data_IF_657660221707
#
_entry.id   IF_657660221707
#
_cell.length_a   1.000
_cell.length_b   1.000
_cell.length_c   1.000
_cell.angle_alpha   90.00
_cell.angle_beta   90.00
_cell.angle_gamma   90.00
#
_symmetry.space_group_name_H-M   'P 1'
#
loop_
_entity.id
_entity.type
_entity.pdbx_description
1 polymer ?
#
# COMPACT_ATOMS: atom_id res chain seq x y z
N UNK A 1 23.02 -16.82 4.92
CA UNK A 1 22.83 -16.13 6.62
C UNK A 1 21.30 -15.11 6.06
N UNK A 2 21.29 -14.20 5.54
CA UNK A 2 20.53 -12.87 4.92
C UNK A 2 20.57 -12.61 3.59
N UNK A 3 18.99 -12.21 3.17
CA UNK A 3 19.33 -11.90 0.89
C UNK A 3 18.35 -10.96 1.54
N UNK A 4 18.64 -9.86 0.33
CA UNK A 4 17.72 -8.60 0.72
C UNK A 4 18.07 -7.92 -0.40
N UNK A 5 17.06 -7.02 -0.96
CA UNK A 5 17.08 -6.05 -1.86
C UNK A 5 17.25 -4.72 -2.17
N UNK A 6 17.57 -3.76 -2.55
CA UNK A 6 18.18 -2.79 -2.83
C UNK A 6 18.05 -1.58 -3.83
N UNK A 7 17.82 -0.77 -3.94
CA UNK A 7 17.51 0.26 -5.07
C UNK A 7 18.90 0.71 -5.47
N UNK A 8 19.91 0.83 -4.30
CA UNK A 8 21.32 1.56 -3.92
C UNK A 8 21.86 0.09 -3.23
N UNK A 9 23.01 -0.84 -3.43
CA UNK A 9 23.24 -1.60 -2.44
C UNK A 9 24.51 -1.76 -1.51
N UNK A 10 25.13 -0.39 -1.89
CA UNK A 10 26.30 0.46 -1.28
C UNK A 10 25.29 1.00 0.12
N UNK A 11 24.25 1.77 -0.79
CA UNK A 11 23.42 2.32 1.22
C UNK A 11 22.92 1.77 1.78
N UNK A 12 22.68 0.76 1.21
CA UNK A 12 22.04 -1.03 1.71
C UNK A 12 22.92 -0.77 3.17
N UNK A 13 24.26 -1.72 2.31
CA UNK A 13 25.47 -2.53 3.12
C UNK A 13 25.56 -1.47 3.95
N UNK A 14 25.69 -0.23 4.12
CA UNK A 14 26.22 0.66 4.77
C UNK A 14 25.45 0.77 5.77
N UNK A 15 24.42 0.81 5.74
CA UNK A 15 22.99 0.79 6.78
C UNK A 15 23.29 0.46 7.41
N UNK A 16 23.59 -1.10 7.60
CA UNK A 16 23.86 -1.99 8.77
C UNK A 16 25.35 -2.02 9.55
N UNK A 17 26.09 -1.20 8.88
CA UNK A 17 27.49 -1.16 9.59
C UNK A 17 27.38 0.31 10.32
N UNK A 18 26.48 1.06 9.45
CA UNK A 18 26.74 2.47 10.48
C UNK A 18 25.82 2.70 11.39
N UNK A 19 24.59 2.22 11.54
CA UNK A 19 23.76 2.39 12.91
C UNK A 19 23.41 0.81 12.81
N UNK A 20 23.56 -0.10 13.60
CA UNK A 20 23.33 -1.12 14.15
C UNK A 20 22.07 -0.81 14.90
N UNK A 21 20.43 -0.80 14.91
CA UNK A 21 19.41 -0.62 15.44
C UNK A 21 18.90 -1.75 16.26
N UNK A 22 19.03 -2.50 16.47
CA UNK A 22 18.47 -3.95 16.38
C UNK A 22 19.53 -5.01 17.31
N UNK A 23 19.56 -5.73 18.38
CA UNK A 23 20.78 -6.81 19.05
C UNK A 23 20.52 -7.62 17.80
N UNK A 24 19.45 -7.87 16.95
CA UNK A 24 19.25 -9.31 15.81
C UNK A 24 20.27 -8.84 14.84
N UNK A 25 20.13 -7.60 14.02
CA UNK A 25 21.04 -7.01 13.38
C UNK A 25 22.31 -7.01 13.74
N UNK A 26 22.84 -6.26 14.80
CA UNK A 26 23.78 -6.39 15.45
C UNK A 26 24.63 -7.70 15.49
N UNK A 27 24.29 -8.95 15.84
CA UNK A 27 24.74 -10.59 15.97
C UNK A 27 24.95 -10.96 14.12
N UNK A 28 23.35 -10.72 13.27
CA UNK A 28 23.87 -10.54 12.41
C UNK A 28 25.09 -10.26 11.25
N UNK A 29 25.54 -8.85 11.88
CA UNK A 29 26.26 -8.25 11.14
C UNK A 29 28.28 -8.69 11.87
N UNK A 30 28.05 -9.05 12.88
CA UNK A 30 29.05 -9.98 13.68
C UNK A 30 29.28 -11.21 13.26
N UNK A 31 28.49 -11.69 12.51
CA UNK A 31 28.70 -12.77 11.66
C UNK A 31 29.05 -13.01 10.64
N UNK A 32 29.12 -12.05 9.81
CA UNK A 32 29.43 -11.54 8.09
C UNK A 32 30.48 -11.88 7.57
N UNK A 33 31.14 -12.90 7.26
CA UNK A 33 32.12 -13.47 6.69
C UNK A 33 32.37 -12.75 5.20
N UNK A 34 31.43 -12.53 4.45
CA UNK A 34 31.76 -11.88 3.16
C UNK A 34 29.79 -11.45 2.52
N UNK A 35 30.09 -10.79 2.18
CA UNK A 35 28.92 -9.78 0.78
C UNK A 35 29.10 -10.43 -0.47
N UNK A 36 27.79 -10.89 -0.98
CA UNK A 36 27.82 -11.22 -2.67
C UNK A 36 26.79 -9.91 -2.95
N UNK A 37 26.15 -10.07 -4.57
CA UNK A 37 25.52 -9.15 -5.21
C UNK A 37 25.14 -9.94 -6.35
N UNK A 38 23.97 -9.48 -6.74
CA UNK A 38 23.30 -9.85 -8.41
C UNK A 38 22.68 -8.46 -8.49
N UNK A 39 23.09 -7.66 -9.92
CA UNK A 39 22.26 -6.60 -10.02
C UNK A 39 21.13 -7.04 -11.24
N UNK A 40 20.28 -6.61 -11.08
CA UNK A 40 19.47 -6.81 -11.59
C UNK A 40 18.69 -5.30 -12.36
N UNK A 41 18.28 -5.95 -13.55
CA UNK A 41 17.45 -4.56 -14.69
C UNK A 41 16.55 -3.78 -13.90
N UNK A 42 15.47 -4.91 -13.67
CA UNK A 42 14.50 -3.71 -12.86
C UNK A 42 14.45 -4.16 -11.18
N UNK A 43 13.21 -3.46 -10.72
CA UNK A 43 13.16 -3.55 -9.36
C UNK A 43 12.15 -4.82 -9.06
N UNK A 44 10.98 -5.30 -9.95
CA UNK A 44 10.11 -6.24 -9.71
C UNK A 44 11.05 -7.70 -9.94
N UNK A 45 12.13 -7.77 -11.09
CA UNK A 45 12.90 -8.92 -10.96
C UNK A 45 13.68 -8.71 -9.49
N UNK A 46 14.36 -7.74 -8.77
CA UNK A 46 14.96 -8.08 -7.51
C UNK A 46 13.85 -8.32 -6.89
N UNK A 47 12.95 -8.11 -6.57
CA UNK A 47 11.68 -8.50 -5.79
C UNK A 47 11.22 -10.12 -5.96
N UNK A 48 11.46 -10.54 -7.35
CA UNK A 48 11.22 -11.73 -7.44
C UNK A 48 12.43 -12.78 -6.87
N UNK A 49 13.38 -12.80 -7.27
CA UNK A 49 15.24 -12.97 -7.21
C UNK A 49 15.18 -13.23 -5.44
N UNK A 50 15.08 -12.23 -5.02
CA UNK A 50 14.72 -11.97 -3.87
C UNK A 50 14.04 -13.30 -2.88
N UNK A 51 12.95 -13.00 -3.23
CA UNK A 51 12.46 -14.03 -2.49
C UNK A 51 12.15 -15.49 -3.37
N UNK A 52 12.73 -15.60 -4.81
CA UNK A 52 13.40 -17.02 -5.20
C UNK A 52 14.38 -17.30 -4.04
N UNK A 53 15.61 -16.81 -4.09
CA UNK A 53 17.02 -17.19 -2.93
C UNK A 53 16.25 -17.49 -1.71
N UNK A 54 15.59 -16.32 -0.95
CA UNK A 54 14.70 -17.11 0.11
C UNK A 54 14.34 -18.18 0.58
N UNK A 55 13.63 -18.53 -0.90
CA UNK A 55 13.12 -20.03 -0.73
C UNK A 55 13.90 -21.12 -0.62
N UNK A 56 15.18 -20.64 -1.67
CA UNK A 56 15.94 -21.89 -1.96
C UNK A 56 17.26 -21.98 -0.65
N UNK A 57 17.47 -20.92 0.00
CA UNK A 57 18.41 -21.05 0.78
C UNK A 57 17.88 -21.33 2.21
N UNK A 58 16.62 -20.73 2.26
CA UNK A 58 16.08 -20.28 4.09
C UNK A 58 16.49 -19.95 4.83
N UNK A 59 17.69 -18.45 4.68
CA UNK A 59 18.93 -17.73 5.60
C UNK A 59 17.96 -17.75 6.73
N UNK A 60 18.41 -17.85 8.13
CA UNK A 60 18.03 -17.74 9.34
C UNK A 60 17.73 -16.56 9.47
N UNK A 61 18.55 -15.32 8.98
CA UNK A 61 17.96 -14.37 9.65
C UNK A 61 16.28 -13.99 8.76
N UNK A 62 16.38 -14.34 7.62
CA UNK A 62 15.25 -13.92 6.98
C UNK A 62 13.95 -14.93 7.59
N UNK A 63 14.28 -16.50 7.57
CA UNK A 63 13.19 -17.31 8.76
C UNK A 63 12.77 -16.91 9.93
N UNK A 64 13.64 -16.44 10.63
CA UNK A 64 13.15 -15.67 11.67
C UNK A 64 12.08 -14.11 11.61
N UNK A 65 11.82 -13.87 10.34
CA UNK A 65 11.24 -13.03 10.32
C UNK A 65 10.17 -13.48 9.78
N UNK A 66 9.77 -15.17 9.77
CA UNK A 66 8.57 -15.77 9.03
C UNK A 66 7.08 -15.58 9.60
N UNK A 67 7.29 -15.30 11.26
CA UNK A 67 6.51 -15.68 12.19
C UNK A 67 5.71 -14.03 11.85
N UNK A 68 6.15 -13.43 11.20
CA UNK A 68 5.19 -12.03 11.08
C UNK A 68 3.87 -12.67 10.13
N UNK A 69 2.47 -12.36 10.58
CA UNK A 69 1.42 -12.71 9.70
C UNK A 69 1.21 -11.50 8.74
N UNK A 70 2.16 -10.96 8.14
CA UNK A 70 1.95 -9.64 7.03
C UNK A 70 2.67 -10.61 5.45
N UNK A 71 2.98 -11.64 5.87
CA UNK A 71 3.81 -12.24 4.56
C UNK A 71 2.80 -12.67 3.59
N UNK A 72 2.70 -12.70 2.24
CA UNK A 72 2.08 -13.36 1.32
C UNK A 72 3.10 -14.08 -0.14
N UNK A 73 2.11 -14.77 -0.48
CA UNK A 73 2.73 -15.85 -1.85
C UNK A 73 1.79 -15.47 -2.62
N UNK A 74 2.71 -15.01 -3.74
CA UNK A 74 1.67 -15.01 -5.48
C UNK A 74 1.51 -16.36 -5.92
N UNK A 75 0.50 -16.61 -5.92
CA UNK A 75 0.02 -18.12 -6.58
C UNK A 75 -0.69 -18.23 -8.03
N UNK A 76 -0.23 -19.49 -8.55
CA UNK A 76 -0.63 -19.43 -10.04
C UNK A 76 -1.78 -20.83 -10.04
N UNK A 77 -2.88 -20.40 -9.82
CA UNK A 77 -4.10 -21.48 -10.13
C UNK A 77 -3.68 -22.69 -10.69
N UNK A 78 -4.48 -24.21 -10.49
CA UNK A 78 -3.78 -24.81 -11.48
C UNK A 78 -5.54 -25.14 -12.23
N UNK A 79 -5.81 -24.60 -12.91
CA UNK A 79 -7.37 -24.61 -13.44
C UNK A 79 -7.07 -24.36 -14.89
N UNK A 80 -7.88 -24.57 -15.78
CA UNK A 80 -8.57 -24.54 -17.12
C UNK A 80 -8.08 -23.48 -17.82
N UNK A 81 -8.24 -22.08 -16.90
CA UNK A 81 -7.69 -20.94 -17.10
C UNK A 81 -6.65 -20.49 -15.91
N UNK A 82 -5.66 -20.59 -15.73
CA UNK A 82 -4.48 -20.42 -14.60
C UNK A 82 -4.78 -18.98 -14.21
N UNK A 83 -4.90 -18.62 -13.25
CA UNK A 83 -4.98 -16.94 -12.29
C UNK A 83 -4.16 -16.66 -11.34
N UNK A 84 -3.30 -15.91 -11.65
CA UNK A 84 -2.30 -15.41 -9.89
C UNK A 84 -2.99 -14.29 -9.37
N UNK A 85 -2.92 -14.89 -8.22
CA UNK A 85 -3.58 -14.43 -6.96
C UNK A 85 -2.61 -14.60 -5.82
N UNK A 86 -2.81 -13.23 -4.97
CA UNK A 86 -1.73 -13.13 -3.86
C UNK A 86 -2.87 -14.16 -2.35
N UNK A 87 -2.21 -15.33 -2.05
CA UNK A 87 -2.53 -15.73 -0.95
C UNK A 87 -1.57 -14.96 0.20
N UNK A 88 -2.56 -14.07 1.82
CA UNK A 88 -1.77 -14.52 2.92
C UNK A 88 -0.62 -15.95 3.13
N UNK A 89 -0.12 -15.80 3.99
CA UNK A 89 0.83 -16.67 5.29
C UNK A 89 -0.44 -17.69 5.91
N UNK A 90 -1.04 -16.85 6.60
CA UNK A 90 -2.14 -17.69 6.96
C UNK A 90 -2.86 -18.37 6.32
N UNK A 91 -3.05 -17.75 5.60
CA UNK A 91 -4.27 -19.11 4.52
C UNK A 91 -2.97 -19.94 3.61
N UNK A 92 -2.25 -20.13 3.58
CA UNK A 92 -1.48 -20.68 2.87
C UNK A 92 -0.32 -21.99 3.22
N UNK A 93 -1.17 -22.83 3.41
CA UNK A 93 -0.97 -24.15 3.68
C UNK A 93 0.28 -24.82 3.10
N UNK A 94 2.15 -25.01 3.29
CA UNK A 94 3.04 -25.58 2.41
C UNK A 94 2.76 -26.95 1.57
N UNK A 95 1.95 -27.91 2.24
CA UNK A 95 0.71 -28.59 1.90
C UNK A 95 0.81 -29.05 1.21
N UNK A 96 -0.40 -28.13 0.95
CA UNK A 96 -1.04 -27.66 -0.69
C UNK A 96 -0.24 -26.82 -1.23
N UNK A 97 0.91 -26.66 -1.40
CA UNK A 97 1.71 -26.44 -2.45
C UNK A 97 1.48 -26.61 -3.85
N UNK A 98 1.48 -28.37 -3.98
CA UNK A 98 1.02 -29.29 -5.14
C UNK A 98 -0.28 -28.64 -6.01
N UNK A 99 -0.95 -28.14 -5.11
CA UNK A 99 -2.25 -27.54 -5.98
C UNK A 99 -2.14 -27.00 -6.43
N UNK A 100 -1.27 -25.60 -6.97
CA UNK A 100 -1.04 -24.56 -7.24
C UNK A 100 0.07 -25.02 -8.53
N UNK A 101 -0.59 -24.41 -9.83
CA UNK A 101 0.21 -24.31 -11.14
C UNK A 101 2.49 -23.96 -10.66
N UNK A 102 2.58 -22.73 -9.57
CA UNK A 102 3.37 -22.52 -9.19
C UNK A 102 3.14 -21.12 -7.95
N UNK A 103 4.11 -21.14 -7.39
CA UNK A 103 4.16 -20.87 -6.17
C UNK A 103 5.60 -19.79 -5.83
N UNK A 104 5.27 -18.60 -5.74
CA UNK A 104 6.27 -17.67 -5.31
C UNK A 104 5.96 -16.80 -4.50
N UNK A 105 7.19 -16.27 -3.46
CA UNK A 105 7.27 -15.69 -2.30
C UNK A 105 8.17 -16.44 -0.88
N UNK A 106 8.17 -16.07 0.24
CA UNK A 106 7.60 -15.11 0.40
C UNK A 106 7.40 -13.57 0.41
N UNK A 107 6.86 -13.04 0.28
CA UNK A 107 6.93 -11.49 -0.17
C UNK A 107 6.38 -10.92 1.70
N UNK A 108 7.22 -9.91 1.31
CA UNK A 108 7.01 -8.36 2.35
C UNK A 108 6.10 -7.76 2.47
N UNK A 109 5.72 -7.46 0.93
CA UNK A 109 4.87 -6.35 0.69
C UNK A 109 3.46 -7.31 -0.53
N UNK A 110 2.58 -7.20 -0.11
CA UNK A 110 1.35 -7.72 -1.28
C UNK A 110 1.43 -6.77 -2.03
N UNK A 111 1.23 -5.54 -1.49
CA UNK A 111 0.87 -4.17 -2.40
C UNK A 111 2.07 -4.04 -3.52
N UNK A 112 3.30 -4.36 -3.26
CA UNK A 112 4.49 -4.20 -4.16
C UNK A 112 4.26 -5.13 -5.53
N UNK A 113 4.04 -6.55 -4.83
CA UNK A 113 3.56 -7.40 -5.89
C UNK A 113 2.21 -7.48 -6.58
N UNK A 114 0.99 -6.93 -6.40
CA UNK A 114 0.41 -6.10 -6.93
C UNK A 114 0.55 -5.27 -7.73
N UNK A 115 1.05 -4.04 -7.49
CA UNK A 115 1.80 -3.05 -8.02
C UNK A 115 2.86 -4.02 -9.49
N UNK A 116 3.51 -4.66 -9.26
CA UNK A 116 4.44 -4.96 -10.21
C UNK A 116 3.30 -6.27 -11.51
N UNK A 117 2.51 -6.69 -10.96
CA UNK A 117 1.51 -7.67 -11.24
C UNK A 117 0.73 -6.57 -12.76
N UNK A 118 0.33 -5.57 -12.26
CA UNK A 118 -0.48 -4.59 -12.50
C UNK A 118 0.96 -3.61 -13.82
N UNK A 119 1.61 -3.66 -13.64
CA UNK A 119 2.90 -3.05 -14.71
C UNK A 119 3.31 -4.07 -15.52
N UNK A 120 3.71 -6.00 -15.07
CA UNK A 120 4.14 -7.12 -15.97
C UNK A 120 2.25 -6.78 -17.05
N UNK A 121 1.62 -6.89 -16.67
CA UNK A 121 0.11 -7.18 -17.20
C UNK A 121 0.21 -6.49 -18.75
N UNK A 122 0.65 -5.03 -18.64
CA UNK A 122 1.16 -4.58 -20.19
C UNK A 122 1.72 -4.94 -21.05
N UNK A 123 2.52 -5.77 -20.62
CA UNK A 123 3.57 -6.52 -21.51
C UNK A 123 3.01 -7.88 -21.96
N UNK A 124 2.48 -8.89 -20.69
CA UNK A 124 1.88 -9.99 -20.73
C UNK A 124 0.54 -10.37 -20.13
N UNK A 125 -0.20 -10.19 -20.86
CA UNK A 125 -1.76 -9.89 -20.57
C UNK A 125 -2.58 -10.86 -19.93
N UNK A 126 -2.20 -10.59 -18.79
CA UNK A 126 -2.76 -12.36 -18.07
C UNK A 126 -4.47 -12.02 -17.21
N UNK A 127 -4.82 -12.79 -16.98
CA UNK A 127 -6.53 -12.49 -16.53
C UNK A 127 -6.72 -13.35 -15.08
N UNK A 128 -7.41 -12.44 -14.40
CA UNK A 128 -8.03 -12.44 -12.71
C UNK A 128 -9.24 -13.02 -12.49
N UNK A 129 -10.10 -12.95 -14.45
CA UNK A 129 -11.35 -13.72 -14.03
C UNK A 129 -11.47 -14.89 -13.87
N UNK A 130 -12.57 -15.37 -13.86
CA UNK A 130 -13.00 -16.56 -14.32
C UNK A 130 -13.95 -16.60 -15.48
N UNK A 131 -14.00 -17.69 -15.77
CA UNK A 131 -14.78 -17.41 -17.35
C UNK A 131 -16.25 -17.48 -17.52
N UNK A 132 -17.10 -17.47 -18.63
CA UNK A 132 -18.71 -17.76 -17.94
C UNK A 132 -18.96 -16.61 -17.83
N UNK A 133 -18.45 -15.12 -17.79
CA UNK A 133 -19.27 -13.99 -17.37
C UNK A 133 -20.25 -13.45 -18.27
N UNK A 134 -21.59 -12.79 -18.20
CA UNK A 134 -22.39 -12.22 -18.86
C UNK A 134 -21.52 -11.37 -19.84
N UNK A 135 -20.40 -10.78 -19.15
CA UNK A 135 -20.08 -9.03 -19.72
C UNK A 135 -18.00 -9.18 -19.44
N UNK A 136 -17.43 -8.71 -20.67
CA UNK A 136 -16.03 -8.92 -20.63
C UNK A 136 -16.05 -7.61 -19.63
N UNK A 137 -14.37 -8.18 -18.91
CA UNK A 137 -13.96 -7.28 -17.76
C UNK A 137 -13.33 -6.11 -18.92
N UNK A 138 -12.56 -4.42 -17.47
CA UNK A 138 -11.82 -3.97 -17.77
C UNK A 138 -10.51 -3.84 -18.59
N UNK A 139 -10.16 -4.88 -18.12
CA UNK A 139 -8.73 -5.02 -18.78
C UNK A 139 -9.08 -5.83 -19.85
N UNK A 140 -9.91 -6.56 -20.44
CA UNK A 140 -10.01 -6.72 -21.74
C UNK A 140 -10.30 -5.66 -22.80
N UNK A 141 -11.34 -4.72 -22.62
CA UNK A 141 -11.69 -3.28 -23.22
C UNK A 141 -10.52 -2.73 -23.42
N UNK A 142 -9.16 -2.46 -22.85
CA UNK A 142 -7.75 -2.38 -22.42
C UNK A 142 -6.78 -2.90 -23.39
N UNK A 143 -7.30 -4.05 -23.56
CA UNK A 143 -5.99 -4.75 -24.69
C UNK A 143 -5.19 -5.44 -23.19
N UNK A 144 -5.56 -5.64 -21.82
CA UNK A 144 -4.72 -5.93 -20.63
C UNK A 144 -5.13 -7.31 -20.45
N UNK A 145 -5.94 -7.83 -20.88
CA UNK A 145 -6.92 -9.12 -20.62
C UNK A 145 -6.72 -9.87 -22.42
N UNK A 146 -6.88 -11.12 -22.07
CA UNK A 146 -6.84 -11.95 -23.37
C UNK A 146 -8.62 -12.05 -23.53
N UNK A 147 -8.96 -12.18 -22.39
CA UNK A 147 -10.50 -12.00 -22.44
C UNK A 147 -10.90 -13.25 -22.02
N UNK A 148 -10.59 -14.01 -21.20
CA UNK A 148 -11.27 -15.11 -20.13
C UNK A 148 -12.42 -15.08 -19.79
N UNK A 149 -12.94 -13.70 -19.28
CA UNK A 149 -14.04 -13.90 -18.86
C UNK A 149 -15.12 -14.45 -19.55
N UNK A 150 -14.71 -14.00 -21.28
CA UNK A 150 -16.10 -13.92 -22.53
C UNK A 150 -15.67 -15.01 -23.17
N UNK A 151 -14.83 -16.32 -22.74
CA UNK A 151 -13.75 -17.05 -23.76
C UNK A 151 -13.17 -16.56 -25.27
N UNK A 152 -12.85 -15.62 -24.89
CA UNK A 152 -12.38 -15.08 -25.99
C UNK A 152 -11.27 -15.36 -26.28
N UNK A 153 -10.31 -15.97 -25.19
CA UNK A 153 -9.00 -16.95 -26.06
C UNK A 153 -9.28 -18.58 -25.46
N UNK A 154 -8.64 -19.26 -26.02
CA UNK A 154 -8.55 -20.68 -26.10
C UNK A 154 -7.95 -21.00 -24.83
N UNK A 155 -7.86 -21.98 -23.91
CA UNK A 155 -7.26 -22.28 -22.92
C UNK A 155 -5.50 -22.78 -23.26
N UNK A 156 -5.92 -23.42 -24.13
CA UNK A 156 -4.24 -23.73 -25.13
C UNK A 156 -3.13 -22.31 -25.53
N UNK A 157 -4.27 -21.05 -25.70
CA UNK A 157 -3.16 -20.25 -25.74
C UNK A 157 -2.99 -19.24 -24.69
N UNK A 158 -4.25 -19.28 -23.30
CA UNK A 158 -4.00 -18.46 -22.31
C UNK A 158 -2.78 -19.11 -21.42
N UNK A 159 -2.65 -20.60 -21.94
CA UNK A 159 -1.89 -21.34 -21.11
C UNK A 159 -0.38 -20.93 -21.57
N UNK A 160 0.01 -20.36 -22.37
CA UNK A 160 0.98 -20.03 -23.69
C UNK A 160 1.83 -18.73 -22.42
N UNK A 161 0.93 -17.56 -22.70
CA UNK A 161 0.71 -16.64 -21.67
C UNK A 161 0.81 -16.30 -20.19
N UNK A 162 0.38 -17.72 -19.43
CA UNK A 162 0.66 -17.95 -18.07
C UNK A 162 2.33 -18.53 -18.11
N UNK A 163 3.07 -19.20 -19.27
CA UNK A 163 4.31 -19.53 -19.32
C UNK A 163 4.76 -18.88 -19.24
N UNK A 164 4.50 -17.62 -20.26
CA UNK A 164 5.79 -16.56 -20.43
C UNK A 164 5.41 -15.36 -19.07
N UNK A 165 4.52 -15.40 -18.19
CA UNK A 165 4.27 -15.22 -16.81
C UNK A 165 5.01 -15.61 -15.75
N UNK A 166 5.25 -17.15 -15.85
CA UNK A 166 5.89 -17.83 -14.97
C UNK A 166 7.76 -17.40 -15.43
N UNK A 167 8.20 -17.64 -16.80
CA UNK A 167 9.48 -17.46 -17.21
C UNK A 167 10.33 -15.74 -16.67
N UNK A 168 9.21 -15.00 -16.60
CA UNK A 168 9.43 -13.40 -15.68
C UNK A 168 9.81 -13.43 -14.89
N UNK A 169 8.60 -14.35 -13.91
CA UNK A 169 8.82 -14.46 -12.78
C UNK A 169 10.32 -15.21 -11.94
N UNK A 170 10.46 -16.14 -12.77
CA UNK A 170 11.92 -17.05 -12.64
C UNK A 170 13.19 -15.80 -13.33
N UNK A 171 12.67 -14.66 -13.22
CA UNK A 171 14.24 -13.82 -13.88
C UNK A 171 14.50 -14.01 -15.24
N UNK A 172 14.25 -14.50 -16.33
CA UNK A 172 14.22 -15.00 -17.71
C UNK A 172 13.52 -14.00 -18.66
N UNK A 173 13.78 -12.55 -17.83
CA UNK A 173 13.30 -11.31 -18.96
C UNK A 173 13.71 -11.66 -20.22
N UNK A 174 14.91 -11.76 -19.95
CA UNK A 174 15.45 -11.50 -21.70
C UNK A 174 15.27 -12.58 -22.45
N UNK A 175 15.29 -13.47 -22.16
CA UNK A 175 14.59 -14.76 -23.19
C UNK A 175 13.32 -14.44 -23.27
N UNK A 176 12.35 -13.72 -22.82
CA UNK A 176 11.09 -13.51 -23.51
C UNK A 176 11.15 -12.53 -24.04
N UNK A 177 11.66 -11.28 -24.38
CA UNK A 177 11.79 -10.43 -25.18
C UNK A 177 13.07 -10.99 -26.43
N UNK A 178 13.58 -11.82 -26.61
CA UNK A 178 14.50 -12.64 -27.47
C UNK A 178 13.24 -13.40 -28.27
N UNK A 179 12.24 -14.26 -27.62
CA UNK A 179 11.46 -15.19 -28.08
C UNK A 179 10.33 -13.69 -28.59
N UNK A 180 9.94 -12.74 -27.84
CA UNK A 180 8.77 -11.67 -28.76
C UNK A 180 9.21 -11.32 -29.94
N UNK A 181 10.65 -10.90 -29.93
CA UNK A 181 11.40 -10.25 -31.62
C UNK A 181 11.49 -11.52 -32.01
N UNK A 182 11.75 -12.76 -31.94
CA UNK A 182 11.51 -13.39 -32.70
C UNK A 182 10.16 -13.70 -33.60
N UNK A 183 9.30 -13.74 -32.79
CA UNK A 183 7.79 -14.30 -33.25
C UNK A 183 7.14 -13.00 -33.89
N UNK A 184 7.85 -11.47 -33.51
CA UNK A 184 7.78 -10.76 -34.13
C UNK A 184 7.65 -10.52 -35.54
N UNK A 185 9.04 -10.81 -35.61
CA UNK A 185 9.70 -11.24 -37.29
C UNK A 185 9.07 -12.28 -37.94
N UNK A 186 8.66 -13.14 -37.65
CA UNK A 186 8.18 -14.16 -37.91
C UNK A 186 6.75 -13.50 -38.87
N UNK A 187 5.76 -13.09 -37.53
CA UNK A 187 4.28 -12.43 -38.02
C UNK A 187 4.79 -11.33 -39.32
N UNK A 188 5.78 -10.53 -38.99
CA UNK A 188 5.73 -9.75 -40.11
C UNK A 188 6.16 -10.12 -41.62
N UNK A 189 7.03 -11.13 -41.77
CA UNK A 189 7.11 -12.22 -42.70
C UNK A 189 5.89 -12.66 -43.41
N UNK A 190 5.01 -13.12 -42.01
CA UNK A 190 3.64 -13.82 -42.39
C UNK A 190 2.67 -12.80 -42.78
N UNK A 191 3.19 -11.57 -43.30
CA UNK A 191 2.05 -10.05 -43.51
C UNK A 191 1.02 -10.15 -42.03
N UNK A 192 1.17 -10.75 -41.24
CA UNK A 192 0.42 -10.36 -39.60
C UNK A 192 0.74 -8.80 -38.90
N UNK A 193 0.27 -7.95 -40.08
CA UNK A 193 1.02 -6.86 -39.25
C UNK A 193 0.56 -6.57 -37.82
N UNK A 194 -0.65 -6.28 -37.76
CA UNK A 194 -1.42 -6.64 -36.06
C UNK A 194 -0.81 -7.08 -35.18
N UNK A 195 -0.64 -8.63 -35.16
CA UNK A 195 0.25 -9.10 -34.35
C UNK A 195 1.75 -8.91 -34.27
N UNK A 196 2.35 -8.69 -35.15
CA UNK A 196 3.85 -7.86 -34.83
C UNK A 196 3.72 -6.83 -34.29
N UNK A 197 2.72 -6.04 -34.60
CA UNK A 197 2.29 -4.64 -33.75
C UNK A 197 2.09 -4.50 -32.17
N UNK A 198 1.44 -5.79 -31.97
CA UNK A 198 1.32 -6.05 -30.27
C UNK A 198 2.63 -7.07 -29.93
N UNK A 199 3.38 -7.58 -30.59
CA UNK A 199 4.35 -7.71 -29.93
C UNK A 199 5.42 -6.89 -29.77
N UNK A 200 5.47 -5.96 -30.63
CA UNK A 200 6.54 -5.02 -30.62
C UNK A 200 6.13 -4.26 -29.85
N UNK A 201 5.09 -3.83 -29.05
CA UNK A 201 4.14 -3.10 -27.77
C UNK A 201 4.88 -3.59 -26.48
N UNK A 202 4.50 -5.40 -26.85
CA UNK A 202 5.00 -5.74 -25.62
C UNK A 202 6.30 -6.03 -25.43
N UNK A 203 7.16 -5.87 -26.33
CA UNK A 203 8.64 -6.24 -26.12
C UNK A 203 8.49 -4.50 -25.44
N UNK A 204 8.66 -3.84 -25.95
CA UNK A 204 8.71 -2.23 -25.30
C UNK A 204 8.50 -2.21 -24.01
N UNK A 205 7.28 -2.81 -23.92
CA UNK A 205 6.55 -2.37 -22.83
C UNK A 205 7.51 -3.15 -21.50
N UNK A 206 8.34 -4.48 -21.80
CA UNK A 206 9.20 -5.58 -21.21
C UNK A 206 10.66 -4.69 -21.15
N UNK A 207 10.96 -3.82 -22.47
CA UNK A 207 12.43 -3.34 -21.96
C UNK A 207 12.38 -2.17 -21.13
N UNK A 208 11.51 -0.99 -21.92
CA UNK A 208 10.54 0.11 -20.58
C UNK A 208 10.26 -0.55 -19.15
N UNK A 209 10.60 -0.91 -18.47
CA UNK A 209 9.59 -1.20 -17.15
C UNK A 209 10.49 -0.48 -16.34
N UNK A 210 9.21 1.03 -16.19
CA UNK A 210 9.88 2.15 -15.13
C UNK A 210 9.28 1.74 -13.69
N UNK A 211 9.83 0.79 -13.01
CA UNK A 211 9.22 0.12 -11.72
C UNK A 211 10.22 0.71 -10.39
N UNK A 212 10.77 1.76 -10.46
CA UNK A 212 11.84 2.33 -9.19
C UNK A 212 10.65 2.62 -7.96
N UNK A 213 9.81 3.18 -8.78
CA UNK A 213 8.35 3.32 -8.05
C UNK A 213 7.88 2.23 -6.62
N UNK A 214 8.29 0.89 -7.07
CA UNK A 214 8.03 -0.05 -6.48
C UNK A 214 8.66 -0.87 -5.45
N UNK A 215 9.89 -1.07 -5.55
CA UNK A 215 11.17 -0.91 -4.32
C UNK A 215 11.08 0.32 -3.52
N UNK A 216 11.22 1.75 -3.72
CA UNK A 216 11.47 2.92 -3.06
C UNK A 216 10.53 2.84 -2.22
N UNK A 217 9.44 2.40 -2.22
CA UNK A 217 8.41 2.45 -1.36
C UNK A 217 8.92 1.06 -0.02
N UNK A 218 9.29 -0.01 -0.48
CA UNK A 218 10.07 -1.15 0.33
C UNK A 218 11.12 -0.77 0.91
N UNK A 219 12.10 -0.65 0.08
CA UNK A 219 13.68 -0.23 0.01
C UNK A 219 13.77 0.93 1.56
N UNK A 220 12.79 1.68 1.80
CA UNK A 220 13.15 2.22 3.28
C UNK A 220 13.25 1.71 4.18
N UNK A 221 14.82 1.21 4.97
CA UNK A 221 14.43 1.16 6.12
C UNK A 221 13.45 1.92 6.59
N UNK A 222 12.97 0.95 7.78
CA UNK A 222 11.88 1.81 8.79
C UNK A 222 13.56 3.12 9.48
N UNK A 223 12.75 4.32 8.84
CA UNK A 223 13.99 4.89 9.37
C UNK A 223 14.00 4.66 11.04
N UNK A 224 14.93 4.91 11.56
CA UNK A 224 15.01 5.46 13.10
C UNK A 224 14.55 6.96 13.33
N UNK A 225 14.01 7.80 12.20
CA UNK A 225 13.12 9.09 11.94
C UNK A 225 11.17 8.16 11.70
N UNK A 226 11.45 7.17 11.70
CA UNK A 226 9.89 6.44 11.71
C UNK A 226 9.25 6.25 12.68
N UNK A 227 9.91 5.63 13.68
CA UNK A 227 10.32 5.66 15.02
C UNK A 227 9.79 7.04 15.63
N UNK A 228 10.43 8.41 15.07
CA UNK A 228 10.43 9.80 15.35
C UNK A 228 9.44 10.87 14.61
N UNK A 229 9.11 10.26 13.66
CA UNK A 229 7.73 10.96 12.63
C UNK A 229 6.97 10.23 13.11
N UNK A 230 5.90 11.29 13.57
CA UNK A 230 4.15 10.85 14.15
C UNK A 230 3.59 10.74 13.13
N UNK A 231 3.58 11.56 11.35
CA UNK A 231 3.08 11.65 10.85
C UNK A 231 2.50 10.49 9.92
N UNK A 232 4.16 9.76 9.81
CA UNK A 232 4.55 8.74 8.85
C UNK A 232 3.59 7.41 10.16
N UNK A 233 3.64 7.47 11.66
CA UNK A 233 2.76 6.45 12.34
C UNK A 233 1.79 6.19 11.99
N UNK A 234 0.86 6.45 13.25
CA UNK A 234 -0.93 6.26 13.00
C UNK A 234 -1.27 7.71 13.17
N UNK A 235 -1.40 8.45 11.80
CA UNK A 235 -1.98 9.73 11.89
C UNK A 235 -3.94 9.50 11.76
N UNK A 236 -4.33 10.13 12.76
CA UNK A 236 -5.25 10.47 12.95
C UNK A 236 -6.17 11.82 12.84
N UNK A 237 -6.89 12.04 11.31
CA UNK A 237 -7.55 12.89 11.12
C UNK A 237 -8.80 13.06 11.18
N UNK A 238 -9.51 14.15 11.86
CA UNK A 238 -10.82 14.64 12.39
C UNK A 238 -11.40 16.15 11.44
N UNK A 239 -12.78 15.42 11.03
CA UNK A 239 -13.77 16.52 10.61
C UNK A 239 -14.85 16.20 11.37
N UNK A 240 -15.58 17.86 11.90
CA UNK A 240 -16.82 17.65 12.39
C UNK A 240 -17.87 18.34 11.29
N UNK A 241 -18.44 17.94 11.09
CA UNK A 241 -20.14 18.36 10.27
C UNK A 241 -21.32 18.41 11.08
N UNK A 242 -21.66 19.96 10.99
CA UNK A 242 -23.03 20.26 11.20
C UNK A 242 -23.85 20.02 10.01
N UNK A 243 -25.35 19.15 10.38
CA UNK A 243 -26.03 19.46 9.40
C UNK A 243 -26.86 20.35 10.34
N UNK A 244 -27.19 20.87 9.22
CA UNK A 244 -28.48 21.92 9.91
C UNK A 244 -29.33 21.64 10.49
N UNK A 245 -29.41 22.41 11.90
CA UNK A 245 -30.42 22.22 13.42
C UNK A 245 -30.14 20.80 13.78
N UNK A 246 -30.26 19.67 13.75
CA UNK A 246 -30.46 18.70 14.58
C UNK A 246 -29.57 17.79 14.89
N UNK A 247 -28.17 17.43 14.22
CA UNK A 247 -27.64 16.11 14.34
C UNK A 247 -26.16 16.32 13.82
N UNK A 248 -25.16 16.87 14.95
CA UNK A 248 -23.71 17.13 14.50
C UNK A 248 -23.39 15.67 14.68
N UNK A 249 -21.85 15.01 13.54
CA UNK A 249 -21.90 14.74 13.55
C UNK A 249 -20.09 14.94 12.85
N UNK A 250 -19.61 13.57 13.63
CA UNK A 250 -17.45 13.64 13.73
C UNK A 250 -17.39 12.67 12.79
N UNK A 251 -16.48 12.68 11.90
CA UNK A 251 -15.79 11.98 10.99
C UNK A 251 -14.11 11.52 11.86
N UNK A 252 -14.13 10.24 11.68
CA UNK A 252 -12.11 10.04 12.19
C UNK A 252 -11.83 8.93 10.54
N UNK A 253 -10.74 9.77 9.94
CA UNK A 253 -9.85 9.00 9.28
C UNK A 253 -8.52 8.53 9.69
N UNK A 254 -7.57 7.48 8.95
CA UNK A 254 -6.69 6.78 9.89
C UNK A 254 -5.64 6.61 8.65
N UNK A 255 -4.32 7.12 8.85
CA UNK A 255 -3.33 6.87 7.78
C UNK A 255 -2.62 6.27 8.54
N UNK A 256 -1.52 5.66 7.90
CA UNK A 256 -0.01 4.61 8.33
C UNK A 256 0.75 4.90 7.14
N UNK A 257 1.62 5.25 7.47
CA UNK A 257 2.78 5.46 6.20
C UNK A 257 2.14 5.94 5.36
N UNK A 258 1.37 6.73 5.63
CA UNK A 258 1.19 8.18 4.42
C UNK A 258 0.30 7.61 3.69
N UNK A 259 -0.64 6.44 3.63
CA UNK A 259 -1.81 5.75 3.19
C UNK A 259 -2.68 5.78 4.10
N UNK A 260 -4.53 5.56 3.37
CA UNK A 260 -5.65 5.57 4.08
C UNK A 260 -5.68 4.49 4.63
N UNK A 261 -6.44 3.97 5.84
CA UNK A 261 -6.46 2.44 6.26
C UNK A 261 -8.38 2.60 6.45
N UNK A 262 -9.31 2.66 5.42
CA UNK A 262 -10.35 2.23 5.53
C UNK A 262 -10.90 1.71 6.79
N UNK A 263 -10.51 0.04 6.91
CA UNK A 263 -10.99 -0.26 8.09
C UNK A 263 -11.03 0.59 9.51
N UNK A 264 -10.05 1.49 9.81
CA UNK A 264 -10.18 1.95 10.84
C UNK A 264 -10.53 3.29 10.52
N UNK A 265 -11.16 3.74 9.49
CA UNK A 265 -12.36 4.90 9.70
C UNK A 265 -13.39 4.47 10.86
N UNK A 266 -13.66 5.86 11.48
CA UNK A 266 -15.30 5.77 12.48
C UNK A 266 -15.84 7.17 12.41
N UNK A 267 -17.73 6.90 12.84
CA UNK A 267 -18.18 7.99 12.55
C UNK A 267 -18.87 8.00 14.09
N UNK A 268 -18.65 9.04 14.40
CA UNK A 268 -19.04 10.01 15.76
C UNK A 268 -20.35 10.66 15.85
N UNK A 269 -21.50 9.95 16.14
CA UNK A 269 -22.75 10.58 16.39
C UNK A 269 -22.51 11.89 17.52
N UNK A 270 -22.58 13.08 17.39
CA UNK A 270 -22.55 13.46 18.70
C UNK A 270 -23.40 13.67 19.87
N UNK A 271 -23.99 13.50 20.72
CA UNK A 271 -25.26 13.04 21.88
C UNK A 271 -24.99 13.91 22.76
N UNK A 272 -23.79 14.71 23.05
CA UNK A 272 -24.07 16.01 24.53
C UNK A 272 -24.28 16.89 24.27
N UNK A 273 -23.80 17.49 22.90
CA UNK A 273 -23.79 18.80 22.74
C UNK A 273 -24.86 19.55 21.85
N UNK A 274 -25.83 20.42 22.19
CA UNK A 274 -26.81 21.38 22.08
C UNK A 274 -26.35 22.23 21.19
N UNK A 275 -26.67 22.28 19.88
CA UNK A 275 -26.86 23.65 19.21
C UNK A 275 -24.98 23.16 18.05
N UNK A 276 -24.91 24.04 17.55
CA UNK A 276 -23.91 24.39 16.57
C UNK A 276 -22.17 24.56 17.17
N UNK A 277 -21.64 24.17 18.25
CA UNK A 277 -20.59 24.13 18.89
C UNK A 277 -19.54 22.79 18.42
N UNK A 278 -18.81 22.96 17.40
CA UNK A 278 -17.58 22.67 16.53
C UNK A 278 -16.61 22.36 17.98
N UNK A 279 -16.29 22.81 18.61
CA UNK A 279 -15.29 22.79 20.36
C UNK A 279 -15.65 21.90 20.96
N UNK A 280 -17.18 21.88 21.70
CA UNK A 280 -17.65 20.83 22.46
C UNK A 280 -17.80 19.43 21.63
N UNK A 281 -17.94 19.75 20.71
CA UNK A 281 -18.35 18.40 19.58
C UNK A 281 -17.31 17.26 19.64
N UNK A 282 -15.92 18.22 19.36
CA UNK A 282 -14.59 17.70 19.31
C UNK A 282 -14.14 17.31 20.21
N UNK A 283 -14.60 17.87 21.71
CA UNK A 283 -14.45 17.12 22.78
C UNK A 283 -15.07 15.80 23.58
N UNK A 284 -16.18 16.20 23.12
CA UNK A 284 -17.03 14.79 23.01
C UNK A 284 -16.36 13.73 22.16
N UNK A 285 -16.16 13.72 20.94
CA UNK A 285 -15.51 12.85 20.16
C UNK A 285 -14.48 12.24 20.77
N UNK A 286 -13.31 13.11 20.68
CA UNK A 286 -11.99 13.08 21.55
C UNK A 286 -11.95 11.91 22.57
N UNK A 287 -12.72 12.58 23.55
CA UNK A 287 -13.03 11.83 25.07
C UNK A 287 -13.80 10.19 25.03
N UNK A 288 -14.41 10.07 23.47
CA UNK A 288 -15.01 9.03 23.71
C UNK A 288 -13.72 8.15 22.60
N UNK A 289 -13.38 8.39 21.92
CA UNK A 289 -12.19 8.03 21.24
C UNK A 289 -11.38 7.50 22.33
N UNK A 290 -10.72 7.90 22.98
CA UNK A 290 -9.78 7.65 24.29
C UNK A 290 -10.55 6.86 25.69
N UNK A 291 -11.85 6.66 25.55
CA UNK A 291 -12.23 6.23 26.34
C UNK A 291 -12.15 4.00 25.83
N UNK A 292 -11.95 4.10 24.98
CA UNK A 292 -12.04 2.66 24.13
C UNK A 292 -9.92 2.30 23.68
N UNK A 293 -9.46 3.08 24.51
CA UNK A 293 -7.83 2.32 24.79
C UNK A 293 -7.94 1.17 24.94
N UNK A 294 -8.61 0.34 25.85
CA UNK A 294 -8.79 -0.87 26.58
C UNK A 294 -9.35 -2.06 25.23
N UNK A 295 -10.52 -0.95 24.22
CA UNK A 295 -10.78 -2.13 23.53
C UNK A 295 -10.46 -2.53 21.99
N UNK A 296 -8.44 -2.49 22.17
CA UNK A 296 -8.14 -3.07 21.00
C UNK A 296 -7.69 -1.66 19.74
N UNK A 297 -7.96 -0.22 20.47
CA UNK A 297 -7.67 0.79 19.43
C UNK A 297 -6.77 1.48 19.49
N UNK A 298 -5.43 1.23 18.56
CA UNK A 298 -3.78 1.80 18.83
C UNK A 298 -4.00 3.69 19.13
N UNK A 299 -3.72 3.82 19.91
CA UNK A 299 -2.78 5.17 20.17
C UNK A 299 -2.61 5.93 18.84
N UNK A 300 -3.02 7.12 18.29
CA UNK A 300 -2.43 8.22 16.96
C UNK A 300 -0.85 8.43 17.62
N UNK A 301 -0.48 8.41 16.79
CA UNK A 301 1.21 9.35 17.02
C UNK A 301 0.93 10.73 16.51
N UNK A 302 -0.09 10.77 15.78
CA UNK A 302 -0.24 12.32 15.48
C UNK A 302 -2.15 12.61 14.89
N UNK A 303 -2.19 13.59 15.49
CA UNK A 303 -3.76 14.03 15.15
C UNK A 303 -3.71 14.82 14.12
N UNK A 304 -4.69 15.24 13.23
CA UNK A 304 -4.84 16.06 12.43
C UNK A 304 -6.30 16.89 12.77
N UNK A 305 -6.90 17.81 12.75
CA UNK A 305 -8.13 18.66 12.45
C UNK A 305 -7.99 19.44 11.19
N UNK A 306 -9.33 19.29 10.95
CA UNK A 306 -9.94 19.74 9.57
C UNK A 306 -10.68 21.42 10.53
N UNK A 307 -9.85 22.47 10.41
CA UNK A 307 -10.10 23.60 11.12
C UNK A 307 -8.43 24.44 12.04
N UNK A 308 -9.14 25.40 12.71
CA UNK A 308 -8.13 26.21 13.21
C UNK A 308 -7.63 25.85 14.66
N UNK A 309 -7.12 26.68 15.26
CA UNK A 309 -6.55 26.65 16.66
C UNK A 309 -7.18 26.24 17.72
N UNK A 310 -9.00 27.16 17.41
CA UNK A 310 -9.74 26.32 18.51
C UNK A 310 -10.32 24.79 18.33
N UNK A 311 -10.08 24.52 17.57
CA UNK A 311 -10.12 22.58 17.67
C UNK A 311 -8.91 22.06 18.19
N UNK A 312 -7.93 22.86 17.82
CA UNK A 312 -6.64 22.43 18.52
C UNK A 312 -6.23 22.86 19.70
N UNK A 313 -6.67 23.86 20.33
CA UNK A 313 -7.25 23.74 21.97
C UNK A 313 -7.71 23.03 22.41
N UNK A 314 -9.24 22.16 22.15
CA UNK A 314 -10.38 21.67 22.58
C UNK A 314 -9.71 20.00 22.11
N UNK A 315 -8.60 20.00 20.96
CA UNK A 315 -8.44 18.71 21.51
C UNK A 315 -6.91 18.43 22.32
N UNK A 316 -6.06 19.60 22.38
CA UNK A 316 -5.53 19.56 23.39
C UNK A 316 -5.84 19.46 24.84
N UNK A 317 -6.83 20.07 25.61
CA UNK A 317 -7.28 19.96 26.75
C UNK A 317 -8.42 18.35 27.08
N UNK A 318 -8.61 17.62 25.99
CA UNK A 318 -8.79 16.29 26.01
C UNK A 318 -8.12 15.99 26.27
N UNK A 319 -6.75 15.57 25.39
CA UNK A 319 -5.57 15.10 25.61
C UNK A 319 -4.05 15.21 27.05
N UNK A 320 -4.70 16.34 27.48
CA UNK A 320 -4.02 16.47 28.60
C UNK A 320 -4.49 15.81 29.57
N UNK A 321 -6.41 15.46 29.73
CA UNK A 321 -6.58 15.44 30.81
C UNK A 321 -6.60 13.89 31.06
N UNK A 322 -5.97 12.93 29.68
CA UNK A 322 -5.44 11.89 29.79
C UNK A 322 -4.41 11.08 30.92
N UNK A 323 -4.51 10.27 31.56
CA UNK A 323 -3.39 9.67 32.20
C UNK A 323 -2.56 8.83 31.42
N UNK A 324 -1.68 9.35 30.84
CA UNK A 324 -0.81 8.93 30.01
C UNK A 324 0.48 9.62 29.47
N UNK A 325 1.50 9.12 29.30
CA UNK A 325 3.05 9.45 29.33
C UNK A 325 3.27 9.70 28.19
N UNK A 326 2.37 9.83 26.76
CA UNK A 326 2.60 9.51 25.51
C UNK A 326 1.73 11.32 25.55
N UNK A 327 2.78 11.88 24.77
CA UNK A 327 2.95 13.24 23.89
C UNK A 327 2.48 12.88 22.46
N UNK A 328 1.34 13.67 22.34
CA UNK A 328 0.61 13.46 20.71
C UNK A 328 0.48 14.73 20.57
N UNK A 329 1.35 15.11 19.35
CA UNK A 329 1.15 15.92 18.28
C UNK A 329 -0.06 16.47 17.79
N UNK A 330 -0.78 17.77 17.60
CA UNK A 330 -1.84 18.11 17.33
C UNK A 330 -1.25 19.46 16.28
N UNK A 331 -2.11 18.93 15.15
CA UNK A 331 -1.98 20.10 14.21
C UNK A 331 -3.33 20.44 13.14
N UNK A 332 -3.26 21.60 13.04
CA UNK A 332 -4.83 21.90 12.26
C UNK A 332 -4.33 22.50 11.03
N UNK A 333 -5.30 21.74 9.72
CA UNK A 333 -5.46 22.24 8.52
C UNK A 333 -6.76 23.29 8.49
N UNK A 334 -6.55 25.26 8.08
CA UNK A 334 -7.20 25.90 7.83
C UNK A 334 -7.25 26.07 6.67
N UNK A 335 -8.37 26.94 5.84
CA UNK A 335 -8.25 27.74 4.72
C UNK A 335 -7.48 29.25 5.19
N UNK A 336 -6.56 29.53 4.28
CA UNK A 336 -5.85 30.81 4.69
C UNK A 336 -6.83 31.91 4.63
N UNK A 337 -6.48 33.45 4.85
CA UNK A 337 -7.25 33.92 4.79
C UNK A 337 -8.37 34.63 3.25
N UNK A 338 -7.48 34.56 2.03
CA UNK A 338 -8.17 34.46 1.05
C UNK A 338 -7.81 33.43 0.53
N UNK A 339 -8.77 32.52 1.25
CA UNK A 339 -9.05 30.91 0.38
C UNK A 339 -8.00 30.58 -0.43
N UNK A 340 -7.32 30.59 -0.77
CA UNK A 340 -6.17 29.60 -1.51
C UNK A 340 -5.33 29.31 -1.57
N UNK A 341 -5.02 28.88 0.11
CA UNK A 341 -3.93 28.05 0.41
C UNK A 341 -4.48 27.64 1.73
N UNK A 342 -3.94 26.31 1.81
CA UNK A 342 -4.03 25.65 2.91
C UNK A 342 -2.76 25.94 3.49
N UNK A 343 -3.20 26.22 5.30
CA UNK A 343 -2.18 26.60 6.08
C UNK A 343 -2.20 25.84 7.39
N UNK A 344 -1.06 24.99 7.83
CA UNK A 344 -1.09 24.14 8.46
C UNK A 344 -0.62 24.56 9.90
N UNK A 345 -1.55 24.86 11.00
CA UNK A 345 -1.46 25.36 12.38
C UNK A 345 -0.84 24.60 13.11
N UNK A 346 0.74 24.45 13.67
CA UNK A 346 0.88 24.07 14.82
C UNK A 346 0.60 24.39 15.75
N UNK A 347 0.32 23.33 17.50
CA UNK A 347 0.06 23.85 18.57
C UNK A 347 1.67 24.19 19.34
N UNK A 348 1.29 25.67 19.87
CA UNK A 348 3.06 25.85 20.22
C UNK A 348 3.80 25.03 20.42
N UNK A 349 3.82 23.94 21.86
CA UNK A 349 4.48 23.09 22.36
C UNK A 349 5.00 22.07 21.22
N UNK A 350 4.75 22.16 20.33
CA UNK A 350 4.86 20.90 18.71
C UNK A 350 5.22 21.53 17.69
N UNK A 351 6.48 23.23 18.04
CA UNK A 351 6.92 24.36 17.08
C UNK A 351 8.23 23.85 16.53
N UNK A 352 8.83 22.82 17.42
CA UNK A 352 9.75 22.13 16.30
C UNK A 352 9.93 20.77 15.47
N UNK A 353 8.46 20.51 15.58
CA UNK A 353 7.82 20.11 14.16
C UNK A 353 7.83 20.38 12.81
N UNK A 354 7.46 21.48 12.87
CA UNK A 354 7.38 22.90 11.76
C UNK A 354 7.92 22.07 10.43
N UNK A 355 9.09 22.01 10.68
CA UNK A 355 9.86 21.55 9.50
C UNK A 355 9.54 19.79 8.40
N UNK A 356 8.74 18.95 9.70
CA UNK A 356 8.41 17.86 9.37
C UNK A 356 7.08 17.73 8.90
N UNK A 357 6.06 18.84 9.49
CA UNK A 357 5.05 19.20 9.25
C UNK A 357 4.73 19.68 7.41
N UNK A 358 5.79 20.37 7.87
CA UNK A 358 5.88 21.20 5.64
C UNK A 358 6.31 20.02 5.47
N UNK A 359 7.38 19.22 5.53
CA UNK A 359 7.53 17.63 4.43
C UNK A 359 6.72 17.40 3.64
N UNK A 360 5.79 16.73 4.71
CA UNK A 360 4.92 16.12 4.45
C UNK A 360 3.42 16.54 4.20
N UNK A 361 3.23 18.07 4.23
CA UNK A 361 2.10 18.85 3.54
C UNK A 361 1.19 17.86 3.04
N UNK A 362 1.33 17.23 1.90
CA UNK A 362 0.71 16.81 0.83
C UNK A 362 0.32 15.28 1.81
N UNK A 363 0.72 14.26 2.68
CA UNK A 363 -0.06 13.52 3.28
C UNK A 363 -1.11 14.38 4.22
N UNK A 364 -1.21 15.86 4.57
CA UNK A 364 -1.99 15.85 5.49
C UNK A 364 -3.24 16.44 5.06
N UNK A 365 -2.68 17.10 3.49
CA UNK A 365 -3.87 17.56 2.75
C UNK A 365 -5.01 15.72 2.43
N UNK A 366 -4.11 15.09 2.20
CA UNK A 366 -5.09 13.87 1.68
C UNK A 366 -5.59 13.53 3.07
N UNK A 367 -5.01 13.72 3.88
CA UNK A 367 -5.99 12.79 5.36
C UNK A 367 -7.05 13.97 5.42
N UNK A 368 -6.87 15.33 5.17
CA UNK A 368 -8.27 15.95 5.70
C UNK A 368 -9.08 15.80 4.60
N UNK A 369 -9.03 15.57 3.31
CA UNK A 369 -9.97 15.83 2.27
C UNK A 369 -10.76 14.21 2.07
N UNK A 370 -9.66 13.32 2.40
CA UNK A 370 -10.32 11.94 2.68
C UNK A 370 -11.36 12.27 4.19
N UNK A 371 -11.03 12.66 5.11
CA UNK A 371 -12.19 12.87 6.40
C UNK A 371 -13.05 13.51 5.57
N UNK A 372 -13.03 14.61 4.99
CA UNK A 372 -13.94 15.70 3.80
C UNK A 372 -15.29 14.98 3.62
N UNK A 373 -14.72 13.73 2.73
CA UNK A 373 -14.95 12.88 1.71
C UNK A 373 -15.52 11.81 1.76
N UNK A 374 -15.09 11.31 3.58
CA UNK A 374 -15.84 10.12 4.66
C UNK A 374 -17.22 11.19 5.16
N UNK A 375 -16.75 11.93 5.34
CA UNK A 375 -17.94 12.86 6.02
C UNK A 375 -19.57 13.17 5.27
N UNK A 376 -19.16 13.49 4.13
CA UNK A 376 -19.74 13.56 3.18
C UNK A 376 -20.91 12.48 2.70
N UNK A 377 -20.32 11.38 3.13
CA UNK A 377 -20.76 10.22 2.40
C UNK A 377 -21.64 9.45 3.40
N UNK A 378 -21.53 9.72 4.86
CA UNK A 378 -22.23 10.01 6.16
C UNK A 378 -23.33 10.35 6.30
N UNK A 379 -23.33 11.50 5.70
CA UNK A 379 -24.58 12.67 5.42
C UNK A 379 -25.42 12.32 4.68
N UNK A 380 -24.77 11.63 3.57
CA UNK A 380 -25.59 11.32 2.47
C UNK A 380 -26.47 10.03 2.89
N UNK A 381 -25.78 9.44 3.48
CA UNK A 381 -26.43 7.80 4.21
C UNK A 381 -27.78 7.64 5.04
N UNK A 382 -27.68 9.40 5.83
CA UNK A 382 -28.19 9.90 6.87
C UNK A 382 -29.83 10.48 6.70
N UNK A 383 -29.67 11.54 5.43
CA UNK A 383 -30.49 11.76 4.55
C UNK A 383 -31.54 10.80 3.84
N UNK A 384 -30.54 9.68 3.16
CA UNK A 384 -31.71 8.71 3.00
C UNK A 384 -32.38 7.94 3.68
N UNK A 385 -31.78 7.49 5.08
CA UNK A 385 -32.69 6.60 5.88
C UNK A 385 -33.77 8.18 6.76
N UNK A 386 -33.52 9.63 6.39
CA UNK A 386 -34.51 9.83 6.77
C UNK A 386 -35.66 10.41 6.12
N UNK A 387 -35.57 10.09 4.34
CA UNK A 387 -36.97 9.99 3.36
C UNK A 387 -37.49 8.98 3.30
N UNK A 388 -36.84 7.83 4.10
CA UNK A 388 -37.33 6.79 4.07
C UNK A 388 -38.69 6.38 4.61
N UNK A 389 -38.40 7.06 5.92
CA UNK A 389 -39.57 7.40 7.31
C UNK A 389 -40.84 7.73 6.72
#
# INVERSE_FOLDING_TARGET
>A
MYVGKATSLKKRVESYFTRPRDNRIQAMVSLIASIDYIEQPTAIEALFLEANLIKRYQPYYNVLEKDDKSFSYLVITNEEYPRPFLLRATDFDEKSAGAYKAVYGPFKSARAVRASLDIIRKAIPWSACVPDQKRACFYYSIKQCPGVCVRAVSPQAYSKIIKDLMVFFDGKRSDLIKKYKQDMQKASVAQKYELAADLRNRVRALEHIQDVAVLAKDDRPLPAEAEKNPIMGRLECYDISNISGTSATASMVVFKHGAPVKGLYRKFKIRTVLGPDDYASMREVLSRRFKHKDRGWEWPDFILMDGGVGQINAALEVLSGLQTTRVIPVAGLAKGPKRDRDQIILAPAFASLHDLVHKHKDILIHARDEAHRFAIAYHRALRSKLTKK
#
